data_IF_069003969014
#
_entry.id   IF_069003969014
#
_cell.length_a   1.000
_cell.length_b   1.000
_cell.length_c   1.000
_cell.angle_alpha   90.00
_cell.angle_beta   90.00
_cell.angle_gamma   90.00
#
_symmetry.space_group_name_H-M   'P 1'
#
loop_
_entity.id
_entity.type
_entity.pdbx_description
1 polymer ?
#
# COMPACT_ATOMS: atom_id res chain seq x y z
N UNK A 1 14.21 -20.86 -3.75
CA UNK A 1 13.59 -19.24 -3.53
C UNK A 1 14.56 -18.84 -2.52
N UNK A 2 15.85 -18.17 -2.81
CA UNK A 2 16.33 -17.91 -1.24
C UNK A 2 16.15 -16.50 -0.64
N UNK A 3 16.38 -16.09 0.23
CA UNK A 3 15.85 -14.13 1.24
C UNK A 3 16.12 -13.61 0.16
N UNK A 4 16.96 -13.04 -0.66
CA UNK A 4 17.22 -11.93 -1.32
C UNK A 4 16.05 -12.06 -2.38
N UNK A 5 15.59 -12.96 -2.93
CA UNK A 5 14.69 -13.11 -3.70
C UNK A 5 13.34 -12.92 -3.42
N UNK A 6 12.77 -13.74 -2.37
CA UNK A 6 11.76 -13.02 -1.52
C UNK A 6 11.62 -11.44 -0.89
N UNK A 7 13.15 -10.89 -0.63
CA UNK A 7 12.74 -9.19 -0.54
C UNK A 7 12.67 -8.63 -1.60
N UNK A 8 13.23 -8.55 -2.74
CA UNK A 8 13.20 -7.78 -4.02
C UNK A 8 11.69 -7.98 -4.64
N UNK A 9 11.61 -9.36 -4.46
CA UNK A 9 10.00 -9.71 -4.94
C UNK A 9 8.95 -8.71 -3.85
N UNK A 10 9.21 -8.69 -2.52
CA UNK A 10 8.05 -7.94 -2.06
C UNK A 10 8.27 -7.05 -2.01
N UNK A 11 9.44 -6.18 -2.43
CA UNK A 11 9.92 -4.68 -2.82
C UNK A 11 8.96 -4.13 -4.38
N UNK A 12 9.09 -4.87 -4.69
CA UNK A 12 8.30 -4.69 -6.41
C UNK A 12 6.95 -4.89 -6.04
N UNK A 13 6.29 -5.98 -5.43
CA UNK A 13 4.77 -6.15 -5.16
C UNK A 13 4.65 -4.97 -4.40
N UNK A 14 4.86 -4.23 -3.44
CA UNK A 14 4.49 -3.25 -2.54
C UNK A 14 4.82 -1.76 -3.36
N UNK A 15 5.85 -1.99 -3.98
CA UNK A 15 5.95 -0.43 -5.31
C UNK A 15 4.89 -0.71 -5.96
N UNK A 16 4.13 -1.62 -6.86
CA UNK A 16 2.78 -1.91 -7.48
C UNK A 16 1.94 -1.60 -6.78
N UNK A 17 1.49 -2.05 -5.82
CA UNK A 17 0.73 -1.80 -4.61
C UNK A 17 0.16 -0.58 -4.51
N UNK A 18 2.07 0.07 -4.68
CA UNK A 18 1.59 2.26 -4.44
C UNK A 18 1.23 2.87 -5.48
N UNK A 19 1.64 2.39 -6.67
CA UNK A 19 1.41 3.24 -8.21
C UNK A 19 0.34 3.39 -8.92
N UNK A 20 -0.55 2.01 -9.22
CA UNK A 20 -1.71 1.63 -10.23
C UNK A 20 -2.96 1.77 -9.57
N UNK A 21 -4.10 1.83 -10.89
CA UNK A 21 -5.11 2.07 -10.63
C UNK A 21 -5.77 1.38 -9.69
N UNK A 22 -6.40 1.25 -8.91
CA UNK A 22 -6.94 0.81 -7.40
C UNK A 22 -7.25 -0.68 -8.68
N UNK A 23 -6.65 -1.74 -8.70
CA UNK A 23 -7.11 -2.91 -9.24
C UNK A 23 -7.04 -3.79 -8.01
N UNK A 24 -6.77 -5.31 -8.42
CA UNK A 24 -7.00 -6.41 -7.12
C UNK A 24 -6.08 -6.34 -6.15
N UNK A 25 -5.00 -5.58 -6.61
CA UNK A 25 -3.50 -5.50 -6.29
C UNK A 25 -2.95 -4.86 -4.85
N UNK A 26 -3.53 -3.47 -5.44
CA UNK A 26 -3.57 -2.31 -4.45
C UNK A 26 -5.17 -2.49 -3.50
N UNK A 27 -6.20 -3.11 -3.77
CA UNK A 27 -6.90 -3.63 -2.52
C UNK A 27 -6.77 -4.63 -1.72
N UNK A 28 -5.91 -5.75 -2.27
CA UNK A 28 -5.10 -6.69 -1.17
C UNK A 28 -4.64 -5.78 -0.66
N UNK A 29 -3.98 -4.91 -0.96
CA UNK A 29 -2.80 -4.05 -0.19
C UNK A 29 -3.12 -3.23 0.87
N UNK A 30 -3.98 -2.62 0.51
CA UNK A 30 -5.46 -2.19 1.45
C UNK A 30 -5.27 -2.40 2.59
N UNK A 31 -6.25 -4.23 2.35
CA UNK A 31 -6.74 -4.88 3.36
C UNK A 31 -6.12 -5.28 3.95
N UNK A 32 -4.35 -5.78 3.45
CA UNK A 32 -3.07 -5.86 4.53
C UNK A 32 -3.21 -5.08 5.61
N UNK A 33 -2.55 -3.99 5.02
CA UNK A 33 -2.66 -2.81 6.02
C UNK A 33 -3.58 -2.28 6.85
N UNK A 34 -4.61 -2.51 6.60
CA UNK A 34 -5.90 -2.26 7.35
C UNK A 34 -6.04 -3.86 8.70
N UNK A 35 -5.91 -4.50 7.65
CA UNK A 35 -5.61 -5.99 8.95
C UNK A 35 -4.53 -5.64 10.12
N UNK A 36 -3.17 -5.23 9.41
CA UNK A 36 -2.37 -4.94 10.29
C UNK A 36 -2.22 -3.90 11.65
N UNK A 37 -2.78 -2.71 10.72
CA UNK A 37 -3.56 -1.91 11.99
C UNK A 37 -4.28 -2.66 13.15
N UNK A 38 -5.15 -3.61 12.95
CA UNK A 38 -6.12 -4.31 13.61
C UNK A 38 -5.56 -5.22 14.55
N UNK A 39 -4.35 -5.45 14.45
CA UNK A 39 -3.57 -6.20 15.45
C UNK A 39 -2.64 -5.58 15.92
N UNK A 40 -2.23 -4.49 15.87
CA UNK A 40 -1.59 -3.34 16.10
C UNK A 40 -2.22 -2.63 17.36
N UNK A 41 -3.37 -2.51 16.75
CA UNK A 41 -4.57 -2.25 18.40
C UNK A 41 -4.84 -2.80 19.17
N UNK A 42 -5.06 -4.35 18.72
CA UNK A 42 -4.89 -5.22 19.83
C UNK A 42 -3.79 -5.71 20.65
N UNK A 43 -2.74 -5.00 20.01
CA UNK A 43 -1.04 -5.33 20.60
C UNK A 43 -0.78 -6.60 20.54
N UNK A 44 -0.80 -7.24 18.72
CA UNK A 44 -0.70 -8.36 18.56
C UNK A 44 0.25 -8.62 17.43
N UNK A 45 0.76 -7.10 17.12
CA UNK A 45 1.37 -6.74 15.74
C UNK A 45 2.98 -6.16 16.31
N UNK A 46 4.10 -6.34 15.42
CA UNK A 46 5.25 -5.67 15.26
C UNK A 46 5.37 -4.13 15.60
N UNK A 47 4.75 -3.64 14.81
CA UNK A 47 4.39 -2.46 14.47
C UNK A 47 3.02 -1.29 15.25
N UNK A 48 3.68 0.03 15.74
CA UNK A 48 2.66 0.73 16.29
C UNK A 48 1.55 0.61 15.50
N UNK A 49 -0.04 1.43 16.12
CA UNK A 49 -0.84 1.75 14.87
C UNK A 49 -0.55 3.02 14.00
N UNK A 50 0.51 4.32 14.75
CA UNK A 50 0.96 4.90 13.81
C UNK A 50 1.67 4.50 12.39
N UNK A 51 2.57 3.36 12.85
CA UNK A 51 3.13 3.44 11.70
C UNK A 51 2.22 2.58 10.19
N UNK A 52 1.21 1.90 10.96
CA UNK A 52 -0.05 0.90 10.00
C UNK A 52 -0.42 2.08 9.20
N UNK A 53 -0.62 3.30 9.82
CA UNK A 53 -1.76 4.37 9.86
C UNK A 53 -1.24 5.27 8.32
N UNK A 54 0.38 5.36 8.54
CA UNK A 54 1.01 6.04 7.44
C UNK A 54 1.15 5.20 6.71
N UNK A 55 1.07 3.74 6.44
CA UNK A 55 1.65 2.76 5.45
C UNK A 55 -0.08 2.95 4.45
N UNK A 56 -1.13 2.87 5.59
CA UNK A 56 -2.83 2.51 4.50
C UNK A 56 -2.69 4.51 4.39
N UNK A 57 -2.01 5.26 4.94
CA UNK A 57 -1.89 6.85 4.12
C UNK A 57 -1.68 6.91 2.91
N UNK A 58 -0.32 6.44 2.98
CA UNK A 58 0.52 6.36 1.41
C UNK A 58 0.06 5.87 0.20
N UNK A 59 -0.97 4.77 0.72
CA UNK A 59 -1.62 3.98 -0.58
C UNK A 59 -2.51 4.34 -0.95
N UNK A 60 -3.13 5.33 0.15
CA UNK A 60 -4.34 6.54 -0.31
C UNK A 60 -3.80 7.73 -1.49
N UNK A 61 -2.89 8.30 -0.70
CA UNK A 61 -2.31 9.23 -1.11
C UNK A 61 -2.00 9.21 -2.75
N UNK A 62 -1.17 8.24 -3.00
CA UNK A 62 -0.17 8.04 -3.97
C UNK A 62 -1.47 7.41 -5.20
N UNK A 63 -2.68 7.26 -4.75
CA UNK A 63 -3.81 6.63 -5.80
C UNK A 63 -4.75 8.17 -6.21
N UNK A 64 -4.70 8.76 -5.15
CA UNK A 64 -5.53 10.34 -5.37
C UNK A 64 -4.56 10.98 -6.47
N UNK A 65 -3.58 10.71 -6.38
CA UNK A 65 -2.11 11.74 -6.96
C UNK A 65 -2.04 11.12 -8.58
N UNK A 66 -2.16 9.77 -8.77
CA UNK A 66 -2.23 9.32 -9.77
C UNK A 66 -3.22 9.86 -10.48
N UNK A 67 -4.77 9.82 -10.00
CA UNK A 67 -6.02 10.21 -10.27
C UNK A 67 -6.24 11.44 -10.82
N UNK A 68 -5.15 12.06 -10.64
CA UNK A 68 -5.80 13.98 -10.74
C UNK A 68 -4.57 14.14 -12.03
N UNK A 69 -2.99 13.25 -11.73
CA UNK A 69 -2.71 13.28 -13.08
C UNK A 69 -3.30 12.63 -14.26
N UNK A 70 -4.53 11.77 -13.95
CA UNK A 70 -5.18 10.97 -14.68
C UNK A 70 -5.75 11.83 -15.48
N UNK A 71 -6.36 12.85 -14.57
CA UNK A 71 -7.34 14.07 -14.88
C UNK A 71 -7.08 15.01 -15.56
N UNK A 72 -6.06 15.36 -15.75
CA UNK A 72 -5.08 16.85 -16.28
C UNK A 72 -5.11 16.43 -17.61
N UNK A 73 -4.06 15.27 -17.51
CA UNK A 73 -4.03 14.10 -18.82
C UNK A 73 -5.07 14.59 -20.12
N UNK A 74 -6.14 13.92 -19.11
CA UNK A 74 -7.31 13.69 -20.41
C UNK A 74 -8.94 14.85 -20.84
N UNK A 75 -8.00 15.97 -19.49
CA UNK A 75 -9.22 17.17 -19.89
C UNK A 75 -7.94 18.41 -19.59
N UNK A 76 -7.04 19.01 -20.53
CA UNK A 76 -5.92 20.03 -19.95
C UNK A 76 -6.74 21.14 -20.26
#
# INVERSE_FOLDING_TARGET
MNAEESVIQFKRLHQRTWRDKPDWFWLVGLLKEVWELALSLAGWHHHTPEVELRQISAITMNWLEKRVSDHVETNP
#
